data_IF_471007011525
#
_entry.id   IF_471007011525
#
_cell.length_a   1.000
_cell.length_b   1.000
_cell.length_c   1.000
_cell.angle_alpha   90.00
_cell.angle_beta   90.00
_cell.angle_gamma   90.00
#
_symmetry.space_group_name_H-M   'P 1'
#
loop_
_entity.id
_entity.type
_entity.pdbx_description
1 polymer ?
#
# COMPACT_ATOMS: atom_id res chain seq x y z
N UNK A 1 29.11 -0.01 -0.87
CA UNK A 1 29.46 0.28 -2.54
C UNK A 1 28.48 -0.98 -2.98
N UNK A 2 28.48 -2.06 -2.12
CA UNK A 2 28.15 -3.42 -2.73
C UNK A 2 26.77 -3.61 -3.19
N UNK A 3 25.98 -2.45 -2.08
CA UNK A 3 24.34 -2.49 -2.52
C UNK A 3 24.36 -1.57 -3.49
N UNK A 4 24.79 -0.48 -4.22
CA UNK A 4 24.58 0.03 -5.26
C UNK A 4 25.12 -1.22 -6.57
N UNK A 5 26.26 -1.48 -6.55
CA UNK A 5 26.73 -1.95 -7.59
C UNK A 5 25.66 -3.84 -8.01
N UNK A 6 25.09 -4.08 -6.27
CA UNK A 6 23.74 -5.20 -6.67
C UNK A 6 22.66 -4.81 -7.41
N UNK A 7 22.16 -3.36 -6.97
CA UNK A 7 20.99 -2.79 -7.69
C UNK A 7 21.42 -2.61 -9.54
N UNK A 8 22.80 -1.80 -9.39
CA UNK A 8 23.18 -1.79 -10.94
C UNK A 8 23.01 -2.99 -11.48
N UNK A 9 23.48 -4.46 -11.47
CA UNK A 9 22.84 -5.64 -11.79
C UNK A 9 21.55 -5.90 -11.73
N UNK A 10 20.63 -5.48 -10.90
CA UNK A 10 18.93 -5.96 -10.76
C UNK A 10 18.26 -5.08 -11.82
N UNK A 11 18.77 -4.09 -12.27
CA UNK A 11 18.33 -3.11 -13.21
C UNK A 11 18.28 -3.87 -14.72
N UNK A 12 19.36 -4.36 -14.66
CA UNK A 12 19.00 -5.61 -16.21
C UNK A 12 18.35 -7.02 -16.25
N UNK A 13 17.91 -6.88 -15.06
CA UNK A 13 16.87 -8.20 -14.95
C UNK A 13 15.45 -7.88 -15.88
N UNK A 14 14.84 -8.54 -16.48
CA UNK A 14 13.81 -8.67 -17.23
C UNK A 14 12.81 -8.36 -16.38
N UNK A 15 12.42 -8.62 -15.49
CA UNK A 15 11.01 -8.03 -14.83
C UNK A 15 11.08 -6.53 -14.71
N UNK A 16 12.70 -6.25 -14.42
CA UNK A 16 12.86 -4.73 -14.23
C UNK A 16 12.75 -3.94 -15.54
N UNK A 17 13.29 -4.54 -16.68
CA UNK A 17 13.11 -4.04 -17.75
C UNK A 17 12.15 -4.05 -18.43
N UNK A 18 10.82 -4.78 -18.46
CA UNK A 18 10.06 -4.75 -18.52
C UNK A 18 9.15 -3.51 -18.12
N UNK A 19 9.39 -3.67 -16.27
CA UNK A 19 8.79 -2.41 -15.93
C UNK A 19 9.20 -1.00 -15.85
N UNK A 20 10.16 -0.64 -16.33
CA UNK A 20 10.97 0.36 -17.18
C UNK A 20 10.56 0.56 -18.36
N UNK A 21 10.07 -0.21 -19.63
CA UNK A 21 9.29 -0.38 -20.94
C UNK A 21 7.88 0.16 -20.78
N UNK A 22 7.18 -0.24 -19.31
CA UNK A 22 5.78 -0.23 -19.77
C UNK A 22 4.82 0.13 -18.65
N UNK A 23 6.15 0.14 -17.50
CA UNK A 23 5.29 1.22 -16.68
C UNK A 23 4.72 0.36 -15.51
N UNK A 24 4.51 -1.22 -16.33
CA UNK A 24 3.14 -2.22 -15.27
C UNK A 24 4.13 -3.38 -15.21
N UNK A 25 4.32 -4.49 -14.34
CA UNK A 25 4.25 -5.62 -14.16
C UNK A 25 2.88 -6.30 -14.07
N UNK A 26 2.85 -7.87 -14.61
CA UNK A 26 1.72 -8.69 -14.26
C UNK A 26 0.94 -8.59 -12.89
N UNK A 27 1.47 -8.52 -11.76
CA UNK A 27 1.00 -8.40 -10.80
C UNK A 27 0.83 -6.74 -10.19
N UNK A 28 -0.21 -5.99 -9.96
CA UNK A 28 -0.45 -4.77 -10.00
C UNK A 28 0.37 -4.33 -8.57
N UNK A 29 0.45 -5.29 -7.59
CA UNK A 29 1.43 -5.47 -5.86
C UNK A 29 3.10 -5.11 -6.25
N UNK A 30 3.44 -5.62 -7.47
CA UNK A 30 4.86 -5.82 -7.95
C UNK A 30 5.16 -4.04 -8.50
N UNK A 31 3.89 -3.62 -9.66
CA UNK A 31 4.08 -2.34 -9.91
C UNK A 31 4.05 -1.40 -9.28
N UNK A 32 3.06 -1.41 -7.89
CA UNK A 32 3.47 -0.37 -6.84
C UNK A 32 4.66 -0.68 -6.12
N UNK A 33 5.17 -1.57 -5.74
CA UNK A 33 6.20 -2.01 -4.89
C UNK A 33 7.97 -1.53 -6.21
N UNK A 34 7.40 -2.08 -7.22
CA UNK A 34 8.74 -1.52 -7.82
C UNK A 34 8.74 0.50 -7.87
N UNK A 35 7.52 0.95 -7.90
CA UNK A 35 7.82 2.45 -8.27
C UNK A 35 8.02 2.95 -6.86
N UNK A 36 7.34 2.73 -5.61
CA UNK A 36 8.09 3.16 -4.53
C UNK A 36 9.40 2.36 -3.87
N UNK A 37 10.10 1.17 -4.75
CA UNK A 37 11.76 0.95 -4.36
C UNK A 37 12.35 2.04 -5.98
N UNK A 38 11.76 2.10 -6.51
CA UNK A 38 12.44 3.16 -7.87
C UNK A 38 13.14 4.57 -7.12
N UNK A 39 11.82 4.85 -6.34
CA UNK A 39 11.97 6.19 -6.04
C UNK A 39 13.20 6.34 -4.69
N UNK A 40 12.77 5.70 -3.65
CA UNK A 40 14.16 5.10 -2.52
C UNK A 40 15.65 4.83 -3.18
N UNK A 41 15.62 4.23 -4.03
CA UNK A 41 16.87 3.73 -4.89
C UNK A 41 17.49 4.91 -5.75
N UNK A 42 16.56 5.92 -6.26
CA UNK A 42 17.15 7.74 -6.86
C UNK A 42 17.63 8.51 -5.72
N UNK A 43 16.94 8.39 -4.72
CA UNK A 43 17.44 9.07 -3.81
C UNK A 43 18.44 8.46 -2.92
N UNK A 44 18.96 7.20 -2.80
CA UNK A 44 19.94 6.17 -2.36
C UNK A 44 21.27 6.78 -3.34
N UNK A 45 21.02 6.55 -4.82
CA UNK A 45 21.87 6.87 -5.75
C UNK A 45 22.43 8.06 -5.61
N UNK A 46 21.57 8.79 -5.76
CA UNK A 46 22.23 10.63 -5.55
C UNK A 46 22.97 10.67 -3.98
N UNK A 47 22.33 9.98 -3.27
CA UNK A 47 23.29 10.44 -1.77
C UNK A 47 24.62 10.13 -1.83
N UNK A 48 24.87 8.86 -2.34
CA UNK A 48 26.11 8.47 -2.76
C UNK A 48 27.18 8.61 -4.45
N UNK A 49 26.60 9.95 -5.23
CA UNK A 49 27.34 10.41 -5.97
C UNK A 49 26.48 9.25 -6.87
N UNK A 50 25.87 8.47 -7.26
CA UNK A 50 25.93 7.31 -8.67
C UNK A 50 25.02 8.12 -9.88
N UNK A 51 25.46 9.35 -10.17
CA UNK A 51 24.43 10.02 -10.89
C UNK A 51 23.98 9.45 -12.06
N UNK A 52 25.07 8.19 -12.71
CA UNK A 52 24.16 7.46 -13.43
C UNK A 52 23.38 6.26 -13.07
N UNK A 53 22.73 5.93 -11.80
CA UNK A 53 21.88 5.06 -11.26
C UNK A 53 20.67 5.97 -11.38
N UNK A 54 20.94 6.64 -10.42
CA UNK A 54 19.35 7.96 -10.69
C UNK A 54 19.20 7.95 -12.09
N UNK A 55 19.44 8.64 -12.91
CA UNK A 55 19.05 8.96 -14.27
C UNK A 55 18.49 7.23 -14.87
N UNK A 56 18.70 6.70 -14.71
CA UNK A 56 18.06 5.00 -14.92
C UNK A 56 16.75 4.97 -14.14
N UNK A 57 16.71 5.56 -12.86
CA UNK A 57 15.47 4.98 -12.18
C UNK A 57 14.68 6.57 -12.08
N UNK A 58 15.37 7.06 -12.69
CA UNK A 58 14.15 9.21 -12.87
C UNK A 58 13.33 8.41 -13.43
N UNK A 59 11.93 8.92 -12.65
CA UNK A 59 10.74 8.90 -13.12
C UNK A 59 9.80 7.53 -12.85
N UNK A 60 10.41 6.86 -12.76
CA UNK A 60 9.60 5.27 -12.53
C UNK A 60 8.50 5.38 -11.41
N UNK A 61 9.08 5.95 -10.41
CA UNK A 61 8.16 6.11 -9.15
C UNK A 61 7.21 6.61 -9.65
N UNK A 62 6.82 7.19 -10.74
CA UNK A 62 5.44 7.85 -11.34
C UNK A 62 4.51 6.44 -11.72
N UNK A 63 4.85 5.49 -12.33
CA UNK A 63 4.28 4.33 -12.65
C UNK A 63 3.67 4.01 -11.18
N UNK A 64 3.56 4.15 -10.26
CA UNK A 64 2.73 3.73 -9.33
C UNK A 64 0.88 3.81 -9.39
N UNK A 65 0.56 4.70 -10.66
CA UNK A 65 -0.90 4.87 -10.80
C UNK A 65 -1.31 3.62 -11.91
N UNK A 66 -0.69 3.31 -12.38
CA UNK A 66 -0.60 1.72 -13.34
C UNK A 66 -1.56 0.68 -12.39
N UNK A 67 -0.87 0.53 -11.36
CA UNK A 67 -0.97 -0.43 -10.48
C UNK A 67 -3.01 -0.43 -9.92
N UNK A 68 -3.52 1.19 -10.24
CA UNK A 68 -4.54 1.16 -9.50
C UNK A 68 -5.89 1.57 -11.00
N UNK A 69 -7.43 1.27 -11.08
CA UNK A 69 -8.43 1.72 -11.82
C UNK A 69 -8.48 3.22 -11.47
N UNK A 70 -9.58 3.16 -12.82
CA UNK A 70 -10.05 4.94 -12.16
C UNK A 70 -11.61 4.54 -11.42
N UNK A 71 -11.52 3.59 -10.17
CA UNK A 71 -12.71 3.67 -9.10
C UNK A 71 -11.76 3.98 -7.69
N UNK A 72 -10.29 4.30 -8.33
CA UNK A 72 -9.40 4.33 -7.24
C UNK A 72 -9.21 3.27 -6.31
N UNK A 73 -9.42 2.25 -6.37
CA UNK A 73 -9.03 0.74 -5.77
C UNK A 73 -7.79 0.00 -6.93
N UNK A 74 -6.90 -0.58 -6.34
CA UNK A 74 -5.86 -1.64 -7.12
C UNK A 74 -6.97 -2.04 -8.26
N UNK A 75 -5.95 -2.64 -9.36
CA UNK A 75 -6.46 -3.38 -10.71
C UNK A 75 -7.65 -4.52 -10.31
N UNK A 76 -9.00 -4.53 -11.37
CA UNK A 76 -9.49 -5.78 -10.40
C UNK A 76 -9.15 -6.81 -11.51
N UNK A 77 -8.65 -6.53 -12.88
CA UNK A 77 -7.98 -7.49 -13.60
C UNK A 77 -6.69 -8.31 -12.75
N UNK A 78 -5.98 -8.01 -11.24
CA UNK A 78 -4.71 -8.31 -10.96
C UNK A 78 -5.18 -9.56 -10.14
N UNK A 79 -4.13 -10.58 -9.87
CA UNK A 79 -4.42 -11.50 -8.89
C UNK A 79 -3.64 -10.72 -7.74
N UNK A 80 -3.85 -11.14 -6.44
CA UNK A 80 -3.57 -10.68 -5.38
C UNK A 80 -3.17 -11.96 -4.66
N UNK A 81 -2.19 -12.07 -3.68
CA UNK A 81 -1.65 -13.46 -2.56
C UNK A 81 -2.49 -13.34 -1.67
N UNK A 82 -2.73 -12.28 -0.67
CA UNK A 82 -3.34 -12.71 0.21
C UNK A 82 -4.38 -11.63 0.68
N UNK A 83 -6.20 -12.08 -0.17
CA UNK A 83 -6.88 -10.95 0.17
C UNK A 83 -7.37 -10.65 -1.45
N UNK A 84 -7.54 -9.87 -1.64
CA UNK A 84 -8.05 -9.00 -2.89
C UNK A 84 -7.58 -7.35 -3.21
N UNK A 85 -8.38 -7.20 -4.00
CA UNK A 85 -7.75 -5.76 -4.30
C UNK A 85 -8.27 -4.61 -2.88
N UNK A 86 -9.18 -4.85 -2.54
CA UNK A 86 -9.45 -3.80 -1.47
C UNK A 86 -8.63 -3.55 -0.03
N UNK A 87 -7.67 -5.34 -0.31
CA UNK A 87 -7.00 -5.06 0.90
C UNK A 87 -5.80 -4.16 0.83
N UNK A 88 -5.32 -4.36 -0.57
CA UNK A 88 -3.88 -3.91 -1.32
C UNK A 88 -4.13 -2.05 -1.83
N UNK A 89 -5.04 -1.85 -1.25
CA UNK A 89 -5.99 -0.05 -2.18
C UNK A 89 -5.06 1.02 -1.31
N UNK A 90 -4.92 0.88 0.11
CA UNK A 90 -4.59 1.63 1.16
C UNK A 90 -3.37 2.39 1.55
N UNK A 91 -2.53 0.77 1.13
CA UNK A 91 -1.49 0.99 1.62
C UNK A 91 -0.93 2.64 1.14
N UNK A 92 0.07 3.16 2.28
CA UNK A 92 0.86 3.80 1.93
C UNK A 92 1.44 4.41 0.69
N UNK A 93 1.64 5.21 0.06
CA UNK A 93 2.15 5.59 -1.22
C UNK A 93 2.89 6.98 -1.13
N UNK A 94 4.22 7.04 -1.37
CA UNK A 94 4.97 8.09 -1.74
C UNK A 94 3.86 9.44 -2.43
N UNK A 95 2.94 9.50 -3.32
CA UNK A 95 2.68 10.37 -3.64
C UNK A 95 1.11 10.35 -3.53
N UNK A 96 0.97 10.15 -2.05
CA UNK A 96 -0.60 10.54 -1.57
C UNK A 96 -1.62 11.93 -1.72
N UNK A 97 -1.26 12.74 -1.73
CA UNK A 97 -1.68 13.58 -2.62
C UNK A 97 -2.57 13.12 -4.01
N UNK A 98 -1.94 13.10 -4.75
CA UNK A 98 -2.37 12.44 -6.19
C UNK A 98 -2.93 10.75 -6.12
N UNK A 99 -2.68 10.31 -5.01
CA UNK A 99 -3.03 8.81 -4.82
C UNK A 99 -4.78 9.58 -4.47
N UNK A 100 -5.15 9.86 -3.75
CA UNK A 100 -6.26 10.85 -3.08
C UNK A 100 -7.06 10.95 -4.17
N UNK A 101 -6.37 12.56 -5.29
CA UNK A 101 -6.64 13.21 -6.52
C UNK A 101 -7.37 11.85 -7.33
N UNK A 102 -7.12 10.43 -7.17
CA UNK A 102 -7.22 9.38 -8.53
C UNK A 102 -8.77 8.83 -8.04
N UNK A 103 -8.97 9.15 -6.67
CA UNK A 103 -9.93 9.23 -6.37
C UNK A 103 -11.51 9.91 -5.64
N UNK A 104 -10.97 11.34 -6.49
CA UNK A 104 -12.06 11.64 -7.13
C UNK A 104 -11.90 13.03 -5.50
N UNK A 105 -10.79 13.06 -5.01
CA UNK A 105 -10.50 14.10 -3.77
C UNK A 105 -10.29 13.11 -2.73
N UNK A 106 -9.74 14.00 -1.44
CA UNK A 106 -9.61 13.54 -0.12
C UNK A 106 -11.25 12.86 0.35
N UNK A 107 -12.37 13.45 -0.40
CA UNK A 107 -13.88 12.90 0.20
C UNK A 107 -13.52 11.59 0.07
N UNK A 108 -13.69 11.37 -1.48
CA UNK A 108 -13.30 10.44 -2.42
C UNK A 108 -12.68 8.97 -1.69
N UNK A 109 -11.59 9.92 -1.68
CA UNK A 109 -10.42 8.90 -0.61
C UNK A 109 -11.45 7.89 0.91
N UNK A 110 -11.77 9.10 1.37
CA UNK A 110 -12.24 8.87 2.68
C UNK A 110 -13.47 7.86 2.46
N UNK A 111 -14.20 7.64 1.62
CA UNK A 111 -15.58 7.23 1.53
C UNK A 111 -14.91 5.80 1.04
N UNK A 112 -13.75 5.43 -0.16
CA UNK A 112 -13.37 3.96 -0.14
C UNK A 112 -12.57 3.83 1.40
N UNK A 113 -12.42 4.05 2.40
CA UNK A 113 -11.53 3.53 3.48
C UNK A 113 -12.48 3.33 4.21
N UNK A 114 -13.95 4.42 4.38
CA UNK A 114 -15.24 3.87 5.00
C UNK A 114 -16.19 2.34 4.63
N UNK A 115 -16.29 2.05 3.31
CA UNK A 115 -16.60 1.28 2.74
C UNK A 115 -15.65 -0.09 3.37
N UNK A 116 -14.23 0.14 3.28
CA UNK A 116 -13.26 -0.87 3.57
C UNK A 116 -13.13 -1.59 5.03
N UNK A 117 -13.16 -0.45 6.07
CA UNK A 117 -13.35 -0.79 7.08
C UNK A 117 -14.97 -0.94 7.38
N UNK A 118 -16.02 -0.87 6.95
CA UNK A 118 -17.15 -1.17 7.36
C UNK A 118 -18.17 0.05 8.29
N UNK A 119 -18.03 1.08 7.93
CA UNK A 119 -18.77 2.39 8.13
C UNK A 119 -19.78 2.38 8.05
N UNK A 120 -21.01 2.20 8.46
CA UNK A 120 -22.41 2.28 8.22
C UNK A 120 -23.21 3.71 8.37
N UNK A 121 -22.61 4.22 9.36
CA UNK A 121 -22.38 5.90 9.62
C UNK A 121 -21.14 6.38 10.14
N UNK A 122 -20.86 7.93 10.24
CA UNK A 122 -20.14 8.53 10.66
C UNK A 122 -19.26 7.69 11.91
N UNK A 123 -20.04 7.42 12.70
CA UNK A 123 -20.30 7.31 13.95
C UNK A 123 -19.70 5.90 14.12
N UNK A 124 -19.83 4.80 13.43
CA UNK A 124 -20.08 3.44 13.62
C UNK A 124 -19.08 2.46 12.84
N UNK A 125 -18.64 1.77 12.92
CA UNK A 125 -17.81 0.89 12.65
C UNK A 125 -18.88 -0.53 12.27
N UNK A 126 -18.87 -1.04 10.91
CA UNK A 126 -19.81 -2.29 10.89
C UNK A 126 -19.60 -3.37 11.44
N UNK A 127 -20.18 -4.57 10.87
CA UNK A 127 -19.59 -6.06 11.83
C UNK A 127 -18.61 -6.62 10.53
N UNK A 128 -18.69 -5.88 9.74
CA UNK A 128 -17.48 -6.37 8.34
C UNK A 128 -16.68 -5.74 8.42
N UNK A 129 -15.83 -5.11 10.00
CA UNK A 129 -14.94 -4.54 10.04
C UNK A 129 -13.68 -5.74 9.65
N UNK A 130 -12.69 -5.27 8.70
CA UNK A 130 -12.19 -6.34 7.59
C UNK A 130 -10.59 -6.22 7.99
N UNK A 131 -10.40 -5.82 9.06
CA UNK A 131 -9.25 -5.43 9.38
C UNK A 131 -8.16 -6.24 10.24
N UNK A 132 -7.17 -6.07 10.36
CA UNK A 132 -5.86 -6.69 10.80
C UNK A 132 -5.68 -7.98 10.62
N UNK A 133 -5.51 -8.66 9.93
CA UNK A 133 -5.31 -10.37 9.26
C UNK A 133 -3.88 -10.44 8.42
N UNK A 134 -3.99 -9.49 7.54
CA UNK A 134 -2.73 -8.89 7.15
C UNK A 134 -1.63 -7.32 7.45
N UNK A 135 -0.70 -7.81 6.63
CA UNK A 135 0.30 -6.49 7.37
C UNK A 135 -0.44 -5.17 6.46
N UNK A 136 -1.44 -5.81 5.11
CA UNK A 136 -1.81 -4.52 4.50
C UNK A 136 -2.44 -3.87 4.72
N UNK A 137 -3.43 -4.79 5.58
CA UNK A 137 -4.86 -3.99 6.49
C UNK A 137 -4.33 -3.48 7.41
N UNK A 138 -3.00 -3.71 8.36
CA UNK A 138 -2.47 -2.96 9.82
C UNK A 138 -2.06 -1.61 9.53
N UNK A 139 -1.53 -1.62 7.77
CA UNK A 139 -1.09 0.12 7.74
C UNK A 139 -2.09 0.69 6.84
N UNK A 140 -3.79 0.20 6.47
CA UNK A 140 -4.82 0.83 5.82
C UNK A 140 -5.49 1.90 6.78
N UNK A 141 -5.62 1.71 7.70
CA UNK A 141 -5.81 2.96 9.26
C UNK A 141 -4.83 4.55 8.96
N UNK A 142 -3.79 4.02 8.52
CA UNK A 142 -3.31 5.78 8.38
C UNK A 142 -3.45 6.31 7.00
N UNK A 143 -3.98 5.38 6.27
CA UNK A 143 -4.77 6.30 5.32
C UNK A 143 -5.34 7.78 5.65
N UNK A 144 -6.04 7.22 6.58
CA UNK A 144 -7.11 7.88 7.46
C UNK A 144 -6.29 9.90 7.75
N UNK A 145 -5.18 9.04 8.31
CA UNK A 145 -4.44 9.93 8.69
C UNK A 145 -4.02 10.83 7.66
N UNK A 146 -3.65 10.37 6.84
CA UNK A 146 -3.12 11.23 5.23
C UNK A 146 -4.04 12.10 4.69
N UNK A 147 -5.21 11.82 4.82
CA UNK A 147 -6.76 12.54 3.97
C UNK A 147 -7.47 13.20 5.49
N UNK A 148 -6.41 13.52 6.31
CA UNK A 148 -7.12 14.58 7.88
C UNK A 148 -7.92 13.84 8.50
N UNK A 149 -8.64 12.50 8.54
CA UNK A 149 -9.20 12.17 9.61
C UNK A 149 -8.46 11.33 10.20
N UNK A 150 -8.28 11.76 11.58
CA UNK A 150 -7.60 11.34 12.93
C UNK A 150 -8.60 10.25 13.52
N UNK A 151 -9.50 11.63 13.43
CA UNK A 151 -10.67 10.92 14.02
C UNK A 151 -11.37 9.29 13.74
N UNK A 152 -10.72 9.33 12.28
CA UNK A 152 -11.18 7.60 12.15
C UNK A 152 -10.50 6.55 12.43
N UNK A 153 -9.09 7.15 12.16
CA UNK A 153 -8.00 6.61 12.45
C UNK A 153 -7.83 5.91 14.15
N UNK A 154 -8.09 6.80 15.24
CA UNK A 154 -8.46 6.32 16.67
C UNK A 154 -9.69 5.46 16.37
N UNK A 155 -10.38 5.63 16.02
CA UNK A 155 -11.97 4.72 15.74
C UNK A 155 -11.50 3.53 15.86
N UNK A 156 -10.65 3.74 14.58
CA UNK A 156 -10.53 1.82 13.66
C UNK A 156 -9.53 1.03 14.68
N UNK A 157 -7.96 1.90 15.24
CA UNK A 157 -7.42 1.64 16.37
C UNK A 157 -8.07 0.63 17.39
N UNK A 158 -8.93 1.68 17.92
CA UNK A 158 -9.28 1.30 19.29
C UNK A 158 -10.68 0.10 19.19
N UNK A 159 -11.12 0.29 18.16
CA UNK A 159 -12.01 -0.76 17.18
C UNK A 159 -10.87 -2.37 17.77
N UNK A 160 -9.94 -1.81 17.09
CA UNK A 160 -8.93 -3.27 16.71
C UNK A 160 -8.26 -3.72 18.22
N UNK A 161 -8.43 -2.78 18.50
CA UNK A 161 -7.82 -2.79 19.97
C UNK A 161 -8.49 -3.89 21.40
N UNK A 162 -9.89 -3.81 20.82
CA UNK A 162 -11.16 -4.47 21.93
C UNK A 162 -11.59 -5.57 20.75
N UNK A 163 -11.45 -5.48 19.81
CA UNK A 163 -12.33 -6.99 19.29
C UNK A 163 -11.49 -7.33 18.34
N UNK A 164 -10.41 -7.27 18.27
CA UNK A 164 -9.24 -8.17 17.17
C UNK A 164 -8.51 -8.24 17.98
N UNK A 165 -7.39 -7.41 18.73
CA UNK A 165 -6.17 -8.03 19.53
C UNK A 165 -6.69 -8.15 21.22
N UNK A 166 -6.50 -9.74 21.30
CA UNK A 166 -6.38 -9.95 22.81
C UNK A 166 -5.27 -10.67 23.05
N UNK A 167 -4.41 -10.47 24.71
CA UNK A 167 -3.53 -11.18 25.02
C UNK A 167 -4.16 -12.60 24.94
N UNK A 168 -3.61 -13.16 24.56
CA UNK A 168 -3.95 -14.91 24.99
C UNK A 168 -2.43 -15.85 24.55
N UNK A 169 -2.39 -16.66 25.24
CA UNK A 169 -1.05 -17.76 24.52
C UNK A 169 -1.82 -18.30 23.48
N UNK A 170 -2.92 -18.70 22.94
CA UNK A 170 -3.36 -19.36 21.94
C UNK A 170 -3.79 -18.42 20.82
N UNK A 171 -2.76 -17.67 19.97
CA UNK A 171 -2.54 -17.04 18.84
C UNK A 171 -3.42 -17.01 17.47
N UNK A 172 -4.24 -17.55 17.53
CA UNK A 172 -5.62 -18.35 16.88
C UNK A 172 -6.98 -17.49 16.56
N UNK A 173 -7.16 -17.16 15.15
CA UNK A 173 -8.71 -16.40 15.45
C UNK A 173 -8.80 -14.75 16.78
N UNK A 174 -10.20 -14.95 17.27
CA UNK A 174 -10.56 -14.11 18.43
C UNK A 174 -10.07 -13.79 19.29
N UNK A 175 -8.73 -14.23 19.47
CA UNK A 175 -7.85 -14.45 20.84
C UNK A 175 -6.31 -14.50 20.54
N UNK A 176 -5.91 -13.08 19.75
CA UNK A 176 -4.58 -13.52 20.03
C UNK A 176 -3.79 -12.32 18.93
N UNK A 177 -2.75 -12.24 18.60
CA UNK A 177 -2.78 -11.75 17.26
C UNK A 177 -3.39 -12.30 16.04
N UNK A 178 -3.68 -11.42 15.14
CA UNK A 178 -4.39 -12.51 14.02
C UNK A 178 -2.95 -13.19 13.77
N UNK A 179 -3.06 -14.39 13.62
CA UNK A 179 -2.44 -15.42 12.54
C UNK A 179 -1.83 -15.10 11.32
N UNK A 180 -1.05 -13.70 10.96
CA UNK A 180 -0.58 -13.56 9.52
C UNK A 180 0.49 -14.28 9.23
N UNK A 181 -0.21 -14.81 7.94
CA UNK A 181 0.70 -16.02 6.94
C UNK A 181 0.94 -17.34 7.71
N UNK A 182 -0.29 -17.94 8.34
CA UNK A 182 -0.03 -19.38 9.19
C UNK A 182 -0.44 -20.18 7.44
#
# INVERSE_FOLDING_TARGET
>A
PGVLEAVARDLEREDFRTFRETGYLLRATYTLDMAEVSASLTEMALAFGRQDLAEKLAGLDRHWRNAFDGDGLMRADSEYYEGNRWNYSFRPVRHQEERMALCGGKEGYVNLLDRFFGFTHPEDVSARFEGFNNETDMEAPYAYHAAGRRDRLCRILDTADRQVFRASSGGTGRGGIPGNND
#
